data_IF_329020483164
#
_entry.id   IF_329020483164
#
_cell.length_a   1.000
_cell.length_b   1.000
_cell.length_c   1.000
_cell.angle_alpha   90.00
_cell.angle_beta   90.00
_cell.angle_gamma   90.00
#
_symmetry.space_group_name_H-M   'P 1'
#
loop_
_entity.id
_entity.type
_entity.pdbx_description
1 polymer ?
#
# COMPACT_ATOMS: atom_id res chain seq x y z
N UNK A 1 1.59 3.23 -21.45
CA UNK A 1 2.81 3.52 -21.86
C UNK A 1 3.51 2.65 -20.16
N UNK A 2 4.29 1.62 -19.73
CA UNK A 2 5.31 1.83 -18.76
C UNK A 2 6.32 2.61 -19.37
N UNK A 3 6.92 3.33 -19.17
CA UNK A 3 8.03 3.71 -19.74
C UNK A 3 9.24 4.66 -18.08
N UNK A 4 10.16 4.19 -17.88
CA UNK A 4 11.20 3.74 -16.95
C UNK A 4 11.42 5.11 -17.42
N UNK A 5 11.75 6.08 -16.62
CA UNK A 5 12.42 7.59 -16.49
C UNK A 5 13.74 7.57 -15.57
N UNK A 6 14.71 7.55 -15.98
CA UNK A 6 15.83 6.60 -15.36
C UNK A 6 16.51 8.20 -14.82
N UNK A 7 16.28 9.15 -15.36
CA UNK A 7 16.98 10.13 -14.85
C UNK A 7 16.34 11.35 -14.19
N UNK A 8 17.16 11.94 -13.24
CA UNK A 8 16.62 13.44 -12.68
C UNK A 8 16.60 12.74 -11.17
N UNK A 9 16.01 13.42 -10.15
CA UNK A 9 15.71 13.34 -8.78
C UNK A 9 13.98 12.39 -8.69
N UNK A 10 13.82 11.61 -7.73
CA UNK A 10 12.56 10.80 -7.95
C UNK A 10 11.41 11.65 -8.02
N UNK A 11 11.06 12.88 -7.64
CA UNK A 11 10.11 14.03 -7.48
C UNK A 11 9.95 14.98 -8.91
N UNK A 12 10.76 14.39 -9.70
CA UNK A 12 11.35 15.39 -11.23
C UNK A 12 10.08 14.17 -11.77
N UNK A 13 10.90 12.80 -11.91
CA UNK A 13 10.01 11.70 -12.28
C UNK A 13 8.61 11.45 -12.27
N UNK A 14 8.29 12.23 -11.01
CA UNK A 14 6.67 12.13 -10.35
C UNK A 14 5.86 13.39 -11.31
N UNK A 15 6.78 14.37 -11.66
CA UNK A 15 6.11 15.26 -11.91
C UNK A 15 5.76 15.05 -14.04
N UNK A 16 6.83 14.76 -14.17
CA UNK A 16 6.86 14.02 -15.49
C UNK A 16 5.68 12.99 -16.09
N UNK A 17 5.94 12.07 -15.08
CA UNK A 17 5.10 10.99 -15.08
C UNK A 17 3.09 11.43 -15.20
N UNK A 18 3.15 12.62 -13.70
CA UNK A 18 1.75 13.28 -14.20
C UNK A 18 1.73 14.20 -15.65
N UNK A 19 2.62 15.05 -15.85
CA UNK A 19 2.90 15.55 -17.50
C UNK A 19 2.69 14.33 -18.55
N UNK A 20 2.84 13.33 -18.39
CA UNK A 20 2.93 12.60 -19.37
C UNK A 20 1.14 11.23 -19.14
N UNK A 21 0.83 11.24 -17.71
CA UNK A 21 -0.57 11.15 -17.96
C UNK A 21 -1.66 12.13 -18.28
N UNK A 22 -1.63 13.44 -18.16
CA UNK A 22 -2.46 14.73 -18.34
C UNK A 22 -2.29 14.88 -19.94
N UNK A 23 -1.33 14.67 -20.82
CA UNK A 23 -1.16 14.56 -22.00
C UNK A 23 -1.86 13.20 -22.41
N UNK A 24 -1.42 11.78 -22.38
CA UNK A 24 -3.02 11.06 -22.42
C UNK A 24 -3.87 11.98 -22.70
N UNK A 25 -4.62 11.55 -21.22
CA UNK A 25 -5.79 12.32 -21.01
C UNK A 25 -6.51 13.42 -21.87
N UNK A 26 -5.56 13.79 -22.79
CA UNK A 26 -5.71 15.43 -23.54
C UNK A 26 -5.93 14.38 -25.05
N UNK A 27 -5.34 13.21 -25.31
CA UNK A 27 -5.69 12.46 -26.35
C UNK A 27 -7.02 11.82 -26.40
N UNK A 28 -7.83 12.01 -27.18
CA UNK A 28 -9.14 11.53 -27.37
C UNK A 28 -8.87 10.06 -27.65
N UNK A 29 -8.16 8.81 -28.62
CA UNK A 29 -7.53 7.79 -28.48
C UNK A 29 -9.00 7.10 -29.25
N UNK A 30 -9.26 7.71 -30.26
CA UNK A 30 -10.90 7.78 -30.71
C UNK A 30 -11.83 6.74 -29.63
N UNK A 31 -12.06 7.47 -28.53
CA UNK A 31 -13.01 6.97 -27.82
C UNK A 31 -12.79 5.44 -26.87
N UNK A 32 -11.45 5.10 -27.52
CA UNK A 32 -11.35 3.48 -26.83
C UNK A 32 -11.20 3.50 -25.15
N UNK A 33 -11.35 2.73 -24.24
CA UNK A 33 -11.32 2.70 -22.75
C UNK A 33 -9.84 2.67 -23.11
N UNK A 34 -9.30 2.85 -21.47
CA UNK A 34 -7.69 3.08 -21.23
C UNK A 34 -7.91 3.00 -19.75
N UNK A 35 -6.20 2.37 -19.56
CA UNK A 35 -6.33 1.74 -18.05
C UNK A 35 -4.81 2.53 -18.12
N UNK A 36 -4.65 3.58 -17.17
CA UNK A 36 -3.71 4.75 -16.75
C UNK A 36 -3.10 4.07 -15.51
N UNK A 37 -1.81 3.54 -15.22
CA UNK A 37 -1.08 3.48 -13.80
C UNK A 37 0.07 3.94 -13.60
N UNK A 38 0.17 4.29 -12.46
CA UNK A 38 1.28 5.39 -12.06
C UNK A 38 1.58 4.73 -10.21
N UNK A 39 3.07 4.46 -10.76
CA UNK A 39 3.62 4.65 -8.86
C UNK A 39 4.45 6.22 -8.71
N UNK A 40 4.20 6.16 -7.73
CA UNK A 40 4.83 8.01 -6.85
C UNK A 40 5.81 7.20 -6.01
N UNK A 41 7.08 8.41 -6.40
CA UNK A 41 8.84 7.69 -6.03
C UNK A 41 8.86 8.47 -4.69
N UNK A 42 8.53 9.98 -4.53
CA UNK A 42 8.62 11.05 -3.99
C UNK A 42 8.69 10.49 -2.92
N UNK A 43 7.69 9.84 -2.13
CA UNK A 43 7.47 9.32 -0.72
C UNK A 43 8.27 7.73 -0.61
N UNK A 44 8.99 7.70 -1.59
CA UNK A 44 10.08 6.28 -0.90
C UNK A 44 11.33 7.24 -0.40
N UNK A 45 11.99 6.41 0.23
CA UNK A 45 13.32 7.11 0.70
C UNK A 45 14.63 7.10 -0.20
N UNK A 46 15.37 8.24 -0.12
CA UNK A 46 15.63 9.08 1.11
C UNK A 46 14.27 10.79 1.39
N UNK A 47 13.05 10.64 0.65
CA UNK A 47 12.10 11.70 0.14
C UNK A 47 12.19 12.56 -0.06
N UNK A 48 11.93 12.92 -1.43
CA UNK A 48 12.48 13.96 -2.24
C UNK A 48 11.33 14.81 -2.96
N UNK A 49 11.44 16.07 -2.81
CA UNK A 49 10.43 17.13 -3.41
C UNK A 49 11.09 18.78 -3.68
N UNK A 50 10.38 19.17 -4.50
CA UNK A 50 11.15 20.79 -5.02
C UNK A 50 11.00 21.06 -3.50
N UNK A 51 11.90 22.48 -3.16
CA UNK A 51 11.23 23.74 -2.13
C UNK A 51 10.34 24.01 -1.90
N UNK A 52 9.33 24.31 -3.05
CA UNK A 52 8.21 24.80 -2.85
C UNK A 52 7.14 24.00 -2.38
N UNK A 53 7.30 22.53 -2.20
CA UNK A 53 6.39 22.30 -1.78
C UNK A 53 6.97 21.62 -0.13
N UNK A 54 7.54 22.65 0.22
CA UNK A 54 7.92 22.29 1.92
C UNK A 54 6.93 22.94 2.94
N UNK A 55 6.37 21.60 3.69
CA UNK A 55 5.42 22.45 4.85
C UNK A 55 5.86 22.29 6.37
N UNK A 56 7.06 21.65 6.45
CA UNK A 56 7.39 21.27 7.52
C UNK A 56 8.84 21.82 7.55
N UNK A 57 9.22 22.77 7.96
CA UNK A 57 10.24 23.43 7.35
C UNK A 57 12.17 22.67 8.40
N UNK A 58 11.69 22.20 9.65
CA UNK A 58 12.40 21.50 10.77
C UNK A 58 12.80 20.03 10.09
N UNK A 59 12.39 19.71 8.76
CA UNK A 59 12.82 18.38 8.43
C UNK A 59 14.37 18.38 7.85
N UNK A 60 14.99 17.23 8.08
CA UNK A 60 16.21 16.14 7.67
C UNK A 60 16.85 16.59 5.93
N UNK A 61 17.24 17.40 6.15
CA UNK A 61 18.08 18.28 4.41
C UNK A 61 18.78 17.15 3.91
N UNK A 62 19.45 16.22 4.13
CA UNK A 62 19.59 14.81 3.81
C UNK A 62 20.45 14.14 4.73
N UNK A 63 19.83 13.34 3.83
CA UNK A 63 19.82 11.78 4.50
C UNK A 63 20.82 11.00 3.98
N UNK A 64 21.91 10.93 4.51
CA UNK A 64 23.33 10.16 4.95
C UNK A 64 23.11 9.08 5.21
N UNK A 65 22.95 7.58 5.27
CA UNK A 65 22.64 6.37 5.11
C UNK A 65 24.05 6.10 5.91
N UNK A 66 24.82 6.51 6.19
CA UNK A 66 26.47 5.94 6.27
C UNK A 66 26.43 6.87 7.60
N UNK A 67 25.90 7.62 7.90
CA UNK A 67 26.47 8.87 9.69
C UNK A 67 24.57 8.92 9.88
N UNK A 68 23.73 7.99 9.73
CA UNK A 68 22.30 8.19 9.86
C UNK A 68 22.08 8.00 11.30
N UNK A 69 21.80 8.83 12.49
CA UNK A 69 21.41 8.25 13.34
C UNK A 69 19.94 8.43 13.37
N UNK A 70 18.88 7.05 13.63
CA UNK A 70 17.77 6.51 13.26
C UNK A 70 16.67 7.50 14.66
N UNK A 71 17.74 7.41 15.84
CA UNK A 71 16.97 7.83 16.92
C UNK A 71 16.68 9.21 17.49
N UNK A 72 17.91 9.60 17.10
CA UNK A 72 17.80 11.60 17.00
C UNK A 72 17.32 11.99 16.04
N UNK A 73 17.46 11.69 14.87
CA UNK A 73 16.41 12.50 13.62
C UNK A 73 15.25 12.34 12.79
N UNK A 74 14.73 11.03 13.91
CA UNK A 74 13.20 10.24 13.38
C UNK A 74 12.23 11.39 12.93
N UNK A 75 12.17 12.09 13.70
CA UNK A 75 11.59 13.12 13.42
C UNK A 75 11.66 14.37 12.53
N UNK A 76 12.90 14.73 12.23
CA UNK A 76 13.17 15.33 10.77
C UNK A 76 13.33 14.70 9.98
N UNK A 77 12.86 13.38 9.95
CA UNK A 77 13.09 12.06 8.64
C UNK A 77 11.60 12.34 8.55
N UNK A 78 10.79 11.99 9.76
CA UNK A 78 9.06 12.09 9.46
C UNK A 78 8.79 13.66 8.70
N UNK A 79 9.54 14.88 8.98
CA UNK A 79 8.77 15.93 8.30
C UNK A 79 9.32 15.91 6.46
N UNK A 80 10.31 15.36 6.66
CA UNK A 80 11.03 14.96 5.09
C UNK A 80 9.95 14.53 4.09
N UNK A 81 9.44 12.76 4.80
CA UNK A 81 8.26 12.52 4.08
C UNK A 81 7.16 13.27 4.14
N UNK A 82 6.62 14.14 5.19
CA UNK A 82 5.45 14.37 5.17
C UNK A 82 5.60 15.49 3.90
N UNK A 83 6.79 16.47 4.09
CA UNK A 83 6.82 17.39 2.53
C UNK A 83 6.72 16.53 1.33
N UNK A 84 7.54 15.13 1.22
CA UNK A 84 7.13 14.53 0.00
C UNK A 84 5.98 13.79 -0.27
N UNK A 85 5.01 13.50 1.36
CA UNK A 85 3.35 13.20 0.51
C UNK A 85 2.78 14.66 -0.09
N UNK A 86 3.05 15.64 0.91
CA UNK A 86 2.54 16.97 0.44
C UNK A 86 2.42 17.23 -1.03
N UNK A 87 3.81 17.16 -1.55
CA UNK A 87 4.27 17.00 -3.35
C UNK A 87 3.01 15.85 -3.97
N UNK A 88 3.20 14.96 -3.83
CA UNK A 88 1.70 13.94 -4.13
C UNK A 88 1.03 14.50 -4.27
N UNK A 89 0.51 14.77 -2.81
CA UNK A 89 -0.91 15.46 -3.32
C UNK A 89 -1.13 16.39 -4.19
N UNK A 90 -0.43 17.31 -4.20
CA UNK A 90 -0.78 18.59 -5.52
C UNK A 90 -0.29 17.62 -6.89
N UNK A 91 0.59 16.78 -6.88
CA UNK A 91 0.80 16.17 -8.51
C UNK A 91 -0.67 15.17 -9.00
N UNK A 92 -1.08 14.29 -7.80
CA UNK A 92 -2.80 14.24 -7.73
C UNK A 92 -3.47 15.03 -8.35
N UNK A 93 -3.94 15.96 -7.11
CA UNK A 93 -4.51 17.41 -7.32
C UNK A 93 -5.03 17.65 -8.99
N UNK A 94 -3.54 17.74 -9.64
CA UNK A 94 -3.40 18.36 -10.93
C UNK A 94 -4.02 17.09 -11.95
N UNK A 95 -4.20 15.81 -11.74
CA UNK A 95 -4.88 15.03 -12.40
C UNK A 95 -6.21 14.98 -12.26
N UNK A 96 -6.77 15.04 -11.56
CA UNK A 96 -7.81 15.46 -10.69
C UNK A 96 -8.84 16.36 -11.25
N UNK A 97 -8.19 17.68 -11.03
CA UNK A 97 -8.62 18.98 -11.40
C UNK A 97 -8.63 18.89 -12.97
N UNK A 98 -7.76 17.81 -13.84
CA UNK A 98 -7.99 18.22 -15.17
C UNK A 98 -9.04 17.36 -16.02
N UNK A 99 -9.26 16.21 -15.06
CA UNK A 99 -10.40 15.35 -15.31
C UNK A 99 -11.38 15.76 -14.71
N UNK A 100 -11.64 16.76 -13.85
CA UNK A 100 -12.72 17.56 -13.42
C UNK A 100 -13.12 18.57 -14.66
N UNK A 101 -12.64 19.30 -15.03
CA UNK A 101 -12.36 20.59 -16.11
C UNK A 101 -12.72 19.85 -17.44
N UNK A 102 -12.13 18.83 -17.43
CA UNK A 102 -12.80 18.69 -19.36
C UNK A 102 -13.95 17.13 -18.59
N UNK A 103 -14.61 17.40 -17.92
CA UNK A 103 -15.86 16.20 -17.81
C UNK A 103 -15.70 14.78 -17.89
N UNK A 104 -14.13 14.19 -18.19
CA UNK A 104 -13.90 13.47 -17.99
C UNK A 104 -14.22 12.30 -16.70
N UNK A 105 -14.06 13.01 -15.58
CA UNK A 105 -14.37 12.18 -14.25
C UNK A 105 -15.54 11.25 -14.19
N UNK A 106 -16.94 11.81 -14.99
CA UNK A 106 -18.15 10.92 -15.02
C UNK A 106 -17.82 9.84 -15.73
N UNK A 107 -16.98 9.12 -16.62
CA UNK A 107 -16.88 7.97 -17.13
C UNK A 107 -14.98 7.55 -16.87
N UNK A 108 -14.73 7.79 -15.22
CA UNK A 108 -13.26 7.24 -15.19
C UNK A 108 -13.40 6.91 -13.60
N UNK A 109 -12.84 5.78 -13.40
CA UNK A 109 -12.84 5.13 -12.30
C UNK A 109 -11.04 5.48 -11.87
N UNK A 110 -11.41 6.25 -10.94
CA UNK A 110 -9.78 6.73 -10.10
C UNK A 110 -9.37 5.49 -8.78
N UNK A 111 -8.50 5.10 -8.50
CA UNK A 111 -7.97 4.38 -7.42
C UNK A 111 -6.72 5.05 -7.20
N UNK A 112 -6.73 5.32 -5.90
CA UNK A 112 -5.23 5.60 -4.92
C UNK A 112 -5.05 5.44 -3.74
N UNK A 113 -4.07 4.64 -3.87
CA UNK A 113 -3.45 4.08 -2.29
C UNK A 113 -2.50 3.91 -2.45
N UNK A 114 -1.36 3.23 -1.16
CA UNK A 114 -0.46 2.91 -1.16
C UNK A 114 0.04 1.28 -1.25
N UNK A 115 1.04 0.71 -1.79
CA UNK A 115 1.28 -0.57 -1.77
C UNK A 115 1.74 -0.89 -0.10
N UNK A 116 2.63 -0.01 0.33
CA UNK A 116 2.34 -0.13 2.10
C UNK A 116 2.62 1.04 2.62
N UNK A 117 2.32 1.11 3.57
CA UNK A 117 2.84 2.56 5.07
C UNK A 117 4.01 2.27 5.51
N UNK A 118 4.48 3.66 5.93
CA UNK A 118 6.29 3.47 6.38
C UNK A 118 6.06 4.26 7.63
N UNK A 119 7.33 3.44 8.71
CA UNK A 119 7.36 3.67 10.22
C UNK A 119 8.62 4.80 10.31
N UNK A 120 8.01 5.52 11.31
CA UNK A 120 9.53 6.43 11.77
C UNK A 120 9.70 6.23 13.25
N UNK A 121 10.18 5.71 13.38
CA UNK A 121 10.68 4.60 14.80
C UNK A 121 9.32 4.83 15.84
N UNK A 122 8.44 4.41 15.29
CA UNK A 122 7.28 4.19 16.63
C UNK A 122 7.34 2.86 17.03
N UNK A 123 7.94 2.23 16.72
CA UNK A 123 8.35 0.38 17.42
C UNK A 123 9.91 0.42 17.02
N UNK A 124 10.15 1.15 16.73
CA UNK A 124 12.09 1.21 17.04
C UNK A 124 12.45 1.13 15.71
N UNK A 125 11.94 0.89 14.02
CA UNK A 125 12.47 0.64 13.14
C UNK A 125 12.12 1.90 12.19
N UNK A 126 12.79 2.29 11.32
CA UNK A 126 12.47 2.93 10.14
C UNK A 126 12.09 2.39 8.48
N UNK A 127 11.15 2.59 7.74
CA UNK A 127 10.84 2.23 6.89
C UNK A 127 9.54 1.41 6.94
N UNK A 128 10.08 0.08 6.33
CA UNK A 128 9.05 -1.15 6.24
C UNK A 128 9.62 -2.44 5.91
N UNK A 129 9.56 -3.48 5.70
CA UNK A 129 9.56 -4.64 5.16
C UNK A 129 10.58 -5.63 6.42
N UNK A 130 10.47 -5.38 7.50
CA UNK A 130 11.76 -5.45 8.84
C UNK A 130 11.07 -7.24 9.24
N UNK A 131 12.44 -8.33 8.86
CA UNK A 131 12.12 -9.31 9.08
C UNK A 131 10.88 -9.97 9.85
N UNK A 132 10.61 -10.32 10.69
CA UNK A 132 9.51 -11.21 11.40
C UNK A 132 8.25 -10.50 11.63
N UNK A 133 8.45 -8.98 11.51
CA UNK A 133 6.81 -8.22 11.68
C UNK A 133 6.59 -7.13 10.99
N UNK A 134 5.22 -6.36 11.51
CA UNK A 134 4.00 -6.10 10.56
C UNK A 134 3.43 -5.33 10.95
N UNK A 135 3.99 -4.01 11.29
CA UNK A 135 3.10 -3.27 12.69
C UNK A 135 2.11 -2.39 11.97
N UNK A 136 1.03 -1.62 12.04
CA UNK A 136 -0.33 -1.22 11.20
C UNK A 136 0.29 0.24 10.83
N UNK A 137 1.63 0.61 10.75
CA UNK A 137 2.43 1.80 10.39
C UNK A 137 2.96 1.76 9.12
N UNK A 138 3.20 0.29 8.80
CA UNK A 138 3.75 -0.69 7.45
C UNK A 138 2.71 -1.12 6.90
N UNK A 139 1.58 -1.78 7.31
CA UNK A 139 0.33 -2.17 6.17
C UNK A 139 -0.66 -1.62 6.28
N UNK A 140 -0.85 -0.34 6.63
CA UNK A 140 -2.12 0.50 6.90
C UNK A 140 -1.84 1.59 5.75
N UNK A 141 -2.65 1.77 4.91
CA UNK A 141 -2.61 2.53 3.42
C UNK A 141 -3.79 3.46 3.27
N UNK A 142 -3.89 4.73 2.81
CA UNK A 142 -4.73 5.46 2.37
C UNK A 142 -5.22 4.19 0.72
N UNK A 143 -6.84 4.79 1.40
CA UNK A 143 -7.43 3.95 -0.25
C UNK A 143 -9.08 4.42 -0.62
N UNK A 144 -8.39 5.41 -1.47
CA UNK A 144 -9.57 6.06 -2.26
C UNK A 144 -9.70 5.34 -3.15
N UNK A 145 -11.51 5.38 -3.32
CA UNK A 145 -12.01 4.68 -4.85
C UNK A 145 -13.59 5.55 -4.89
N UNK A 146 -12.76 6.35 -6.17
CA UNK A 146 -13.82 6.93 -7.43
C UNK A 146 -14.55 6.30 -8.57
N UNK A 147 -15.66 5.66 -8.30
CA UNK A 147 -16.13 4.78 -9.59
C UNK A 147 -17.77 6.14 -9.77
N UNK A 148 -18.12 6.43 -11.14
CA UNK A 148 -18.70 7.56 -11.69
C UNK A 148 -20.46 6.42 -10.98
N UNK A 149 -21.07 7.12 -10.67
CA UNK A 149 -22.75 7.31 -9.88
C UNK A 149 -22.44 6.71 -8.70
N UNK A 150 -21.59 6.28 -7.83
CA UNK A 150 -21.65 5.91 -6.66
C UNK A 150 -21.12 7.39 -6.01
N UNK A 151 -22.30 7.41 -4.36
CA UNK A 151 -22.16 8.29 -3.92
C UNK A 151 -21.08 8.03 -3.21
N UNK A 152 -20.66 9.61 -2.41
CA UNK A 152 -19.18 9.35 -1.54
C UNK A 152 -19.68 8.87 0.37
N UNK A 153 -18.77 7.84 0.42
CA UNK A 153 -19.30 6.83 1.39
C UNK A 153 -17.52 6.45 2.35
N UNK A 154 -17.90 6.45 3.48
CA UNK A 154 -16.61 5.93 4.42
C UNK A 154 -16.81 4.53 5.13
N UNK A 155 -15.79 3.48 4.61
CA UNK A 155 -15.86 2.45 5.18
C UNK A 155 -14.87 2.04 6.05
N UNK A 156 -14.98 1.70 7.51
CA UNK A 156 -14.34 1.39 8.25
C UNK A 156 -13.61 -0.13 8.65
N UNK A 157 -14.56 -0.99 7.54
CA UNK A 157 -14.41 -2.50 7.80
C UNK A 157 -12.83 -2.90 7.21
N UNK A 158 -11.98 -3.94 7.79
CA UNK A 158 -10.66 -3.80 7.28
C UNK A 158 -11.08 -4.56 5.82
N UNK A 159 -9.95 -4.09 4.67
CA UNK A 159 -10.13 -4.43 3.58
C UNK A 159 -8.22 -4.51 3.19
N UNK A 160 -8.18 -5.43 1.87
CA UNK A 160 -7.22 -5.77 1.67
C UNK A 160 -7.08 -5.45 0.53
N UNK A 161 -5.53 -5.13 -0.09
CA UNK A 161 -5.61 -4.96 -1.73
C UNK A 161 -5.93 -5.84 -2.76
N UNK A 162 -5.67 -7.50 -1.94
CA UNK A 162 -6.23 -8.59 -2.55
C UNK A 162 -7.79 -8.57 -3.10
N UNK A 163 -8.65 -7.31 -2.24
CA UNK A 163 -9.84 -7.57 -3.01
C UNK A 163 -10.20 -6.39 -4.14
N UNK A 164 -9.12 -5.56 -4.66
CA UNK A 164 -8.75 -4.60 -5.85
C UNK A 164 -8.80 -5.28 -6.92
N UNK A 165 -8.41 -6.64 -7.56
CA UNK A 165 -8.92 -6.98 -8.89
C UNK A 165 -10.38 -7.39 -8.31
N UNK A 166 -11.13 -8.10 -7.84
CA UNK A 166 -12.27 -8.23 -7.85
C UNK A 166 -13.37 -7.31 -7.92
N UNK A 167 -12.89 -6.36 -7.61
CA UNK A 167 -13.75 -5.08 -7.13
C UNK A 167 -14.11 -4.28 -8.41
N UNK A 168 -12.41 -4.40 -9.23
CA UNK A 168 -12.32 -3.49 -10.52
C UNK A 168 -12.56 -4.30 -11.90
N UNK A 169 -12.46 -5.77 -11.62
CA UNK A 169 -12.74 -6.21 -12.82
C UNK A 169 -14.54 -6.33 -12.86
N UNK A 170 -15.45 -6.75 -12.24
CA UNK A 170 -16.32 -6.49 -12.19
C UNK A 170 -16.84 -5.63 -13.36
N UNK A 171 -16.31 -3.92 -13.25
CA UNK A 171 -16.49 -2.78 -13.88
C UNK A 171 -15.74 -3.11 -15.36
N UNK A 172 -15.17 -4.39 -15.44
CA UNK A 172 -14.49 -3.86 -16.72
C UNK A 172 -15.11 -5.33 -17.24
N UNK A 173 -16.15 -5.65 -17.20
CA UNK A 173 -17.38 -6.90 -17.88
C UNK A 173 -16.70 -8.04 -17.56
N UNK A 174 -15.86 -8.49 -16.53
CA UNK A 174 -14.96 -9.86 -16.35
C UNK A 174 -16.51 -10.64 -15.81
N UNK A 175 -16.54 -11.93 -16.68
CA UNK A 175 -17.71 -13.33 -15.81
C UNK A 175 -16.79 -14.02 -15.21
N UNK A 176 -15.86 -14.42 -15.60
CA UNK A 176 -14.74 -14.82 -14.37
C UNK A 176 -14.98 -15.34 -13.32
N UNK A 177 -15.20 -15.91 -12.85
CA UNK A 177 -15.69 -16.06 -11.13
C UNK A 177 -14.13 -15.53 -10.55
N UNK A 178 -14.30 -15.15 -9.39
CA UNK A 178 -13.24 -14.57 -9.14
C UNK A 178 -12.23 -15.64 -8.13
N UNK A 179 -12.65 -16.51 -7.79
CA UNK A 179 -11.91 -17.35 -7.36
C UNK A 179 -10.66 -18.13 -8.02
N UNK A 180 -10.97 -17.60 -9.59
CA UNK A 180 -9.56 -17.96 -10.42
C UNK A 180 -8.85 -16.80 -10.66
N UNK A 181 -8.92 -15.87 -10.15
CA UNK A 181 -7.61 -15.01 -9.86
C UNK A 181 -7.38 -13.91 -9.08
N UNK A 182 -8.03 -14.19 -7.49
CA UNK A 182 -8.16 -13.51 -6.91
C UNK A 182 -8.23 -14.39 -5.28
N UNK A 183 -7.68 -14.41 -4.11
CA UNK A 183 -7.67 -15.00 -3.07
C UNK A 183 -9.26 -14.13 -1.85
N UNK A 184 -9.75 -13.31 -2.25
CA UNK A 184 -10.51 -12.22 -1.52
C UNK A 184 -11.68 -11.53 -1.92
N UNK A 185 -12.44 -11.10 -1.30
CA UNK A 185 -13.95 -10.74 -2.26
C UNK A 185 -13.85 -9.44 -2.71
N UNK A 186 -14.63 -8.30 -2.84
CA UNK A 186 -14.66 -7.28 -3.19
C UNK A 186 -14.93 -6.01 -2.16
N UNK A 187 -14.09 -5.13 -1.98
CA UNK A 187 -14.37 -3.71 -1.37
C UNK A 187 -15.09 -3.83 -0.35
N UNK A 188 -16.17 -3.80 -0.86
CA UNK A 188 -17.25 -3.47 0.05
C UNK A 188 -17.82 -4.64 1.10
N UNK A 189 -16.70 -5.64 1.19
CA UNK A 189 -16.62 -6.56 2.58
C UNK A 189 -15.58 -6.24 3.32
N UNK A 190 -16.28 -6.61 4.68
CA UNK A 190 -14.87 -6.46 5.81
C UNK A 190 -14.51 -7.97 5.48
N UNK A 191 -13.20 -8.25 5.03
CA UNK A 191 -12.13 -9.58 4.73
C UNK A 191 -12.23 -10.08 6.69
N UNK A 192 -12.50 -11.13 7.14
CA UNK A 192 -12.15 -11.97 8.44
C UNK A 192 -10.61 -11.65 8.86
N UNK A 193 -10.03 -11.50 8.08
CA UNK A 193 -8.38 -11.83 8.35
C UNK A 193 -7.30 -11.33 6.81
N UNK A 194 -6.36 -10.93 7.58
CA UNK A 194 -5.22 -10.03 6.43
C UNK A 194 -4.08 -11.45 6.21
N UNK A 195 -3.85 -11.45 4.89
CA UNK A 195 -2.29 -12.03 4.69
C UNK A 195 -1.35 -11.03 4.66
N UNK A 196 -0.49 -10.74 4.96
CA UNK A 196 0.78 -9.79 5.28
C UNK A 196 1.82 -10.88 4.46
N UNK A 197 3.11 -10.18 3.93
CA UNK A 197 4.44 -10.78 3.43
C UNK A 197 5.43 -9.97 3.16
N UNK A 198 6.51 -10.31 3.23
CA UNK A 198 7.58 -9.69 3.03
C UNK A 198 8.20 -11.07 2.22
N UNK A 199 9.26 -10.56 2.00
CA UNK A 199 10.54 -11.20 1.57
C UNK A 199 10.88 -12.67 1.93
N UNK A 200 10.80 -12.46 3.77
CA UNK A 200 11.38 -14.26 4.04
C UNK A 200 9.83 -14.49 4.92
N UNK A 201 9.23 -13.60 5.58
CA UNK A 201 8.47 -13.77 6.41
C UNK A 201 6.74 -13.91 5.84
N UNK A 202 5.73 -14.50 6.30
CA UNK A 202 4.28 -14.23 5.91
C UNK A 202 3.48 -13.93 7.23
N UNK A 203 2.44 -13.31 7.03
CA UNK A 203 1.61 -13.03 8.26
C UNK A 203 0.46 -13.48 8.16
N UNK A 204 -0.32 -13.54 9.52
CA UNK A 204 -2.22 -13.49 9.15
C UNK A 204 -2.32 -12.57 10.32
N UNK A 205 -3.23 -11.39 10.01
CA UNK A 205 -3.84 -10.54 11.31
C UNK A 205 -4.94 -11.20 11.31
N UNK A 206 -5.80 -11.90 12.26
CA UNK A 206 -6.87 -12.04 12.70
C UNK A 206 -7.57 -11.55 13.79
N UNK A 207 -8.47 -10.57 13.94
CA UNK A 207 -9.02 -9.68 15.14
C UNK A 207 -7.75 -8.71 15.25
N UNK A 208 -7.30 -8.66 16.43
CA UNK A 208 -6.55 -8.00 17.42
C UNK A 208 -5.03 -9.11 17.36
N UNK A 209 -4.83 -9.80 16.66
CA UNK A 209 -3.95 -10.68 16.67
C UNK A 209 -3.04 -10.87 15.08
N UNK A 210 -1.83 -10.96 15.17
CA UNK A 210 -0.96 -11.48 14.04
C UNK A 210 -0.13 -12.57 14.44
N UNK A 211 -0.52 -13.32 13.54
CA UNK A 211 0.86 -14.85 13.55
C UNK A 211 1.71 -14.59 12.51
N UNK A 212 2.33 -14.82 12.96
CA UNK A 212 3.82 -14.26 11.63
C UNK A 212 4.69 -15.77 11.75
N UNK A 213 5.43 -16.09 10.44
CA UNK A 213 6.18 -17.19 10.66
C UNK A 213 6.88 -17.24 8.86
N UNK A 214 8.01 -17.76 9.04
CA UNK A 214 8.87 -17.97 7.72
C UNK A 214 8.73 -19.19 7.02
N UNK A 215 8.28 -18.31 5.53
CA UNK A 215 8.24 -19.13 4.59
C UNK A 215 9.50 -19.59 3.73
N UNK A 216 10.47 -19.00 4.10
CA UNK A 216 11.69 -19.26 3.66
C UNK A 216 12.69 -19.93 4.21
N UNK A 217 13.59 -20.75 4.57
CA UNK A 217 14.75 -20.87 4.98
C UNK A 217 14.65 -22.08 6.46
N UNK A 218 15.65 -21.99 7.20
CA UNK A 218 15.87 -22.45 8.22
C UNK A 218 14.67 -22.73 9.71
N UNK A 219 14.22 -21.95 9.75
CA UNK A 219 13.23 -21.38 10.67
C UNK A 219 11.83 -21.51 10.56
N UNK A 220 11.67 -22.68 9.50
CA UNK A 220 10.38 -23.57 9.11
C UNK A 220 10.06 -24.04 10.82
N UNK A 221 10.14 -23.89 11.90
CA UNK A 221 9.37 -24.31 13.03
C UNK A 221 9.37 -23.26 14.35
N UNK A 222 9.55 -22.10 13.92
CA UNK A 222 9.54 -20.97 14.49
C UNK A 222 8.31 -19.98 14.29
N UNK A 223 7.25 -19.95 15.01
CA UNK A 223 6.34 -18.22 14.64
C UNK A 223 6.25 -17.70 15.64
N UNK A 224 5.80 -16.53 15.43
CA UNK A 224 5.65 -15.27 16.55
C UNK A 224 4.54 -14.91 16.43
N UNK A 225 4.01 -14.42 17.63
CA UNK A 225 2.53 -13.83 17.70
C UNK A 225 2.46 -12.31 18.95
N UNK A 226 1.95 -11.35 18.24
CA UNK A 226 1.97 -9.85 17.90
C UNK A 226 0.60 -9.21 18.38
N UNK A 227 0.11 -8.80 19.30
CA UNK A 227 -1.08 -8.20 19.64
C UNK A 227 -1.26 -6.92 18.70
N UNK A 228 -2.75 -6.43 19.25
CA UNK A 228 -3.09 -5.21 18.18
C UNK A 228 -2.10 -3.91 18.44
N UNK A 229 -1.10 -3.58 19.55
CA UNK A 229 0.08 -3.02 19.55
C UNK A 229 1.09 -3.46 19.23
N UNK A 230 1.31 -4.47 18.40
CA UNK A 230 2.72 -4.46 18.02
C UNK A 230 3.57 -5.18 18.88
N UNK A 231 3.17 -5.63 20.10
CA UNK A 231 3.90 -6.48 20.81
C UNK A 231 3.85 -7.38 21.14
N UNK A 232 5.09 -7.96 20.95
CA UNK A 232 5.60 -9.91 20.72
C UNK A 232 4.75 -10.38 22.01
N UNK A 233 3.95 -11.18 22.57
CA UNK A 233 3.60 -12.08 23.46
C UNK A 233 4.47 -13.27 23.73
N UNK A 234 4.09 -13.16 25.08
CA UNK A 234 4.89 -14.29 25.92
C UNK A 234 4.97 -15.66 25.50
N UNK A 235 5.83 -16.85 25.29
CA UNK A 235 6.07 -18.07 25.01
C UNK A 235 4.58 -19.03 25.40
N UNK A 236 4.47 -18.46 26.50
CA UNK A 236 2.80 -19.46 27.24
C UNK A 236 1.63 -18.98 26.58
N UNK A 237 1.60 -17.72 25.70
CA UNK A 237 0.56 -17.23 25.37
C UNK A 237 0.01 -17.26 24.18
N UNK A 238 1.29 -17.95 22.84
CA UNK A 238 1.23 -18.09 21.74
C UNK A 238 0.13 -19.45 21.54
N UNK A 239 0.64 -20.48 21.98
CA UNK A 239 -0.80 -21.56 21.62
C UNK A 239 -1.85 -21.49 21.52
N UNK A 240 -2.47 -20.92 22.73
CA UNK A 240 -4.06 -20.56 22.10
C UNK A 240 -4.20 -19.75 20.92
N UNK A 241 -3.61 -18.37 20.52
CA UNK A 241 -3.86 -17.78 19.45
C UNK A 241 -4.24 -18.49 18.06
N UNK A 242 -2.43 -19.27 18.11
CA UNK A 242 -2.49 -20.68 16.99
C UNK A 242 -3.42 -21.23 17.18
N UNK A 243 -3.91 -21.89 17.87
CA UNK A 243 -5.03 -22.82 17.82
C UNK A 243 -6.30 -21.83 17.55
N UNK A 244 -6.74 -21.14 17.65
CA UNK A 244 -7.61 -20.47 17.46
C UNK A 244 -7.95 -19.80 15.94
N UNK A 245 -6.45 -19.35 15.49
CA UNK A 245 -6.44 -19.55 14.17
C UNK A 245 -6.04 -20.67 13.34
N UNK A 246 -6.37 -21.98 13.66
CA UNK A 246 -6.03 -23.21 12.92
C UNK A 246 -6.97 -23.37 12.04
N UNK A 247 -8.14 -22.66 11.81
CA UNK A 247 -9.56 -22.37 10.98
C UNK A 247 -9.01 -21.43 9.61
N UNK A 248 -8.16 -20.45 10.32
CA UNK A 248 -7.92 -19.29 9.33
C UNK A 248 -6.94 -19.90 8.45
N UNK A 249 -6.38 -20.74 9.26
CA UNK A 249 -4.57 -21.22 8.32
C UNK A 249 -4.84 -22.60 7.77
N UNK A 250 -5.88 -23.17 7.35
CA UNK A 250 -6.49 -24.52 6.93
C UNK A 250 -7.22 -24.06 5.65
N UNK A 251 -7.72 -22.76 5.92
CA UNK A 251 -8.69 -21.87 4.64
C UNK A 251 -7.38 -21.09 4.20
N UNK A 252 -6.24 -20.84 4.47
CA UNK A 252 -5.44 -20.07 3.46
C UNK A 252 -4.68 -20.93 2.84
N UNK A 253 -3.87 -22.29 3.56
CA UNK A 253 -3.19 -23.10 2.99
C UNK A 253 -4.11 -23.75 1.41
N UNK A 254 -5.71 -23.69 2.05
CA UNK A 254 -6.48 -24.14 0.91
C UNK A 254 -6.40 -23.52 -0.16
N UNK A 255 -6.83 -22.55 -0.21
CA UNK A 255 -7.21 -21.31 -1.10
C UNK A 255 -5.47 -20.73 -1.97
N UNK A 256 -4.78 -20.54 -1.24
CA UNK A 256 -3.24 -20.85 -1.83
C UNK A 256 -2.83 -21.91 -2.61
N UNK A 257 -3.49 -23.03 -2.64
CA UNK A 257 -3.66 -24.02 -3.62
C UNK A 257 -4.08 -24.54 -5.01
N UNK A 258 -5.07 -23.23 -5.15
CA UNK A 258 -5.43 -23.17 -6.58
C UNK A 258 -4.71 -22.63 -7.54
N UNK A 259 -3.85 -21.76 -7.01
CA UNK A 259 -2.78 -21.47 -8.46
C UNK A 259 -1.93 -21.93 -8.02
N UNK A 260 -1.45 -23.06 -7.44
CA UNK A 260 0.26 -24.12 -7.87
C UNK A 260 -0.82 -25.51 -8.25
N UNK A 261 -0.16 -25.44 -9.44
CA UNK A 261 -0.86 -26.89 -10.19
C UNK A 261 0.72 -27.37 -9.50
#
# INVERSE_FOLDING_TARGET
LMEALNDGEPWRRDEQNVDHILADLADDHDGKPRFLFMFFESTHAPYTFPESAVIRPDYLREVNYAKLDLLTNAEAIHMRYINAAHFIDAQLGRILDYLEANKQLDNTIVLFTGDHGEEFMENGHWGHGHGNYFPEEQIRVPLVLHIPGYRAQVFEHVTSHLQIPQTLMAYFGVSTPAQAYTLAGDLFRSEDFLVLGNYNYMGIKNGDTKLVFPFTGSEFFRYDVYDAHDKRLPRDQRQPVVEASAAVLKRIIAENRRFVE
#
